data_IF_661037789716
#
_entry.id   IF_661037789716
#
_cell.length_a   1.000
_cell.length_b   1.000
_cell.length_c   1.000
_cell.angle_alpha   90.00
_cell.angle_beta   90.00
_cell.angle_gamma   90.00
#
_symmetry.space_group_name_H-M   'P 1'
#
loop_
_entity.id
_entity.type
_entity.pdbx_description
1 polymer ?
#
# COMPACT_ATOMS: atom_id res chain seq x y z
N UNK A 1 -12.88 12.94 -10.16
CA UNK A 1 -13.99 12.87 -10.87
C UNK A 1 -13.91 11.38 -11.57
N UNK A 2 -14.72 10.47 -11.92
CA UNK A 2 -14.88 9.89 -13.15
C UNK A 2 -15.56 10.28 -14.71
N UNK A 3 -14.87 10.63 -15.23
CA UNK A 3 -15.29 10.86 -16.59
C UNK A 3 -16.24 9.48 -17.21
N UNK A 4 -17.35 10.26 -17.60
CA UNK A 4 -17.65 9.01 -18.63
C UNK A 4 -17.15 9.03 -20.03
N UNK A 5 -15.77 8.33 -19.69
CA UNK A 5 -15.03 7.40 -20.51
C UNK A 5 -14.93 6.10 -20.24
N UNK A 6 -14.98 5.17 -21.49
CA UNK A 6 -14.61 4.01 -21.46
C UNK A 6 -14.24 3.68 -20.89
N UNK A 7 -15.72 2.55 -19.78
CA UNK A 7 -15.52 1.61 -18.57
C UNK A 7 -14.16 0.81 -18.61
N UNK A 8 -13.38 0.54 -19.63
CA UNK A 8 -12.54 -0.66 -19.98
C UNK A 8 -11.24 0.10 -20.53
N UNK A 9 -10.89 1.26 -20.19
CA UNK A 9 -9.54 1.98 -20.27
C UNK A 9 -9.26 3.09 -19.35
N UNK A 10 -8.73 2.38 -17.76
CA UNK A 10 -8.15 3.58 -16.94
C UNK A 10 -6.80 4.18 -17.81
N UNK A 11 -7.31 5.60 -18.40
CA UNK A 11 -5.92 5.93 -18.81
C UNK A 11 -5.26 6.59 -17.54
N UNK A 12 -3.94 6.54 -17.09
CA UNK A 12 -3.24 7.55 -16.41
C UNK A 12 -2.62 8.89 -17.19
N UNK A 13 -2.90 9.62 -16.39
CA UNK A 13 -2.39 10.87 -17.04
C UNK A 13 -1.45 11.78 -16.23
N UNK A 14 -0.21 11.30 -16.58
CA UNK A 14 1.09 12.12 -15.59
C UNK A 14 1.35 13.20 -16.30
N UNK A 15 1.68 14.40 -15.82
CA UNK A 15 2.31 15.33 -16.63
C UNK A 15 2.39 16.72 -15.29
N UNK A 16 3.42 17.41 -15.14
CA UNK A 16 3.49 18.37 -14.68
C UNK A 16 2.61 19.85 -14.80
N UNK A 17 1.82 20.17 -15.92
CA UNK A 17 0.92 20.51 -16.36
C UNK A 17 -0.61 21.10 -15.54
N UNK A 18 -0.87 19.75 -15.04
CA UNK A 18 -1.91 19.31 -14.45
C UNK A 18 -1.90 19.60 -12.62
N UNK A 19 -0.47 19.61 -12.22
CA UNK A 19 -0.58 20.31 -11.04
C UNK A 19 -1.42 21.44 -10.90
N UNK A 20 -2.19 22.00 -9.25
CA UNK A 20 -2.54 22.98 -9.07
C UNK A 20 -1.48 23.79 -8.33
N UNK A 21 -1.85 25.10 -9.05
CA UNK A 21 -0.23 26.13 -8.64
C UNK A 21 -1.19 26.89 -7.19
N UNK A 22 -1.95 26.38 -6.25
CA UNK A 22 -2.10 26.90 -5.29
C UNK A 22 -3.48 25.79 -4.79
N UNK A 23 -3.16 24.93 -3.60
CA UNK A 23 -4.06 24.22 -2.97
C UNK A 23 -4.73 24.61 -1.71
N UNK A 24 -6.09 25.20 -1.64
CA UNK A 24 -6.63 25.16 -0.17
C UNK A 24 -7.58 24.10 0.33
N UNK A 25 -6.65 23.27 1.42
CA UNK A 25 -6.61 21.85 2.30
C UNK A 25 -7.67 22.44 3.68
N UNK A 26 -8.45 22.39 3.49
CA UNK A 26 -10.04 22.72 4.82
C UNK A 26 -10.11 21.16 5.15
N UNK A 27 -10.14 20.60 6.02
CA UNK A 27 -10.61 19.62 6.71
C UNK A 27 -11.77 19.62 6.94
N UNK A 28 -12.36 19.90 6.65
CA UNK A 28 -14.19 20.44 7.35
C UNK A 28 -14.65 19.76 6.04
N UNK A 29 -14.28 19.73 4.79
CA UNK A 29 -14.54 19.37 3.72
C UNK A 29 -15.00 18.04 3.55
N UNK A 30 -14.05 17.20 4.22
CA UNK A 30 -13.55 15.74 4.28
C UNK A 30 -15.10 14.95 5.42
N UNK A 31 -15.12 16.12 6.41
CA UNK A 31 -16.20 15.47 7.52
C UNK A 31 -17.75 14.45 6.93
N UNK A 32 -18.09 15.15 5.33
CA UNK A 32 -19.25 14.21 4.85
C UNK A 32 -18.69 13.14 4.59
N UNK A 33 -17.49 12.66 4.11
CA UNK A 33 -17.02 11.31 3.89
C UNK A 33 -17.46 10.25 4.40
N UNK A 34 -18.42 9.06 3.73
CA UNK A 34 -18.66 7.98 4.38
C UNK A 34 -17.34 7.06 4.84
N UNK A 35 -17.48 6.83 5.82
CA UNK A 35 -16.37 5.74 6.67
C UNK A 35 -15.62 4.58 5.27
N UNK A 36 -16.62 3.85 4.71
CA UNK A 36 -15.50 3.18 3.59
C UNK A 36 -15.03 3.93 2.93
N UNK A 37 -15.15 4.68 1.81
CA UNK A 37 -14.30 5.78 1.34
C UNK A 37 -13.50 5.64 2.52
N UNK A 38 -13.45 7.11 3.41
CA UNK A 38 -12.43 7.22 3.75
C UNK A 38 -11.44 5.99 4.42
N UNK A 39 -12.29 4.32 4.73
CA UNK A 39 -11.14 3.87 5.28
C UNK A 39 -10.68 3.30 3.76
N UNK A 40 -10.94 3.41 2.57
CA UNK A 40 -10.03 3.17 1.41
C UNK A 40 -8.89 3.99 0.93
N UNK A 41 -9.39 5.66 1.36
CA UNK A 41 -8.02 6.40 0.99
C UNK A 41 -7.34 6.60 2.45
N UNK A 42 -7.00 5.96 3.23
CA UNK A 42 -6.95 5.59 4.38
C UNK A 42 -5.32 4.58 3.79
N UNK A 43 -6.40 3.44 3.70
CA UNK A 43 -5.29 2.05 2.58
C UNK A 43 -4.67 2.80 1.63
N UNK A 44 -4.92 3.63 0.60
CA UNK A 44 -4.52 4.18 -0.54
C UNK A 44 -2.74 5.25 0.04
N UNK A 45 -3.48 5.98 0.66
CA UNK A 45 -2.46 6.99 1.60
C UNK A 45 -1.32 5.77 2.28
N UNK A 46 -2.30 4.74 3.10
CA UNK A 46 -0.82 3.93 3.76
C UNK A 46 0.30 3.03 2.34
N UNK A 47 -0.46 2.71 1.23
CA UNK A 47 0.31 2.09 0.23
C UNK A 47 1.12 2.67 -0.51
N UNK A 48 0.97 4.00 -0.96
CA UNK A 48 1.48 5.17 -1.29
C UNK A 48 2.86 5.52 -0.55
N UNK A 49 2.52 5.72 0.69
CA UNK A 49 4.15 5.54 1.39
C UNK A 49 4.87 4.70 1.41
N UNK A 50 3.91 2.92 1.35
CA UNK A 50 5.21 1.91 1.39
C UNK A 50 5.70 1.48 0.29
N UNK A 51 5.01 1.56 -1.00
CA UNK A 51 5.44 1.65 -2.13
C UNK A 51 6.97 3.15 -2.48
N UNK A 52 6.76 3.60 -1.19
CA UNK A 52 8.35 4.96 -1.41
C UNK A 52 9.35 4.26 -0.60
N UNK A 53 8.94 3.47 0.38
CA UNK A 53 9.72 3.10 1.40
C UNK A 53 10.27 1.41 1.44
N UNK A 54 9.20 1.06 0.62
CA UNK A 54 10.25 -0.49 0.71
C UNK A 54 11.06 -0.38 -1.02
N UNK A 55 12.00 -0.41 -0.99
CA UNK A 55 12.80 -0.23 -1.53
C UNK A 55 14.32 -1.32 -1.51
N UNK A 56 15.48 -1.59 -2.19
CA UNK A 56 16.52 -2.49 -2.34
C UNK A 56 17.80 -1.54 -1.69
N UNK A 57 17.60 0.05 -1.65
CA UNK A 57 18.40 0.62 -0.75
C UNK A 57 18.79 0.44 0.77
N UNK A 58 19.99 -0.02 1.55
CA UNK A 58 19.79 0.49 2.93
C UNK A 58 20.26 0.93 3.87
N UNK A 59 20.82 2.91 2.74
CA UNK A 59 21.05 3.78 3.28
C UNK A 59 19.58 4.50 4.03
N UNK A 60 19.61 3.74 5.55
CA UNK A 60 18.38 4.00 6.00
C UNK A 60 18.43 5.66 6.92
N UNK A 61 18.18 6.88 5.91
CA UNK A 61 18.36 8.06 6.11
C UNK A 61 17.11 8.87 6.51
N UNK A 62 16.66 10.22 6.15
CA UNK A 62 16.22 10.96 6.36
C UNK A 62 14.89 10.67 5.79
N UNK A 63 14.71 10.34 4.45
CA UNK A 63 13.89 10.00 3.91
C UNK A 63 13.00 8.36 4.40
N UNK A 64 13.95 7.13 4.88
CA UNK A 64 12.93 6.51 5.65
C UNK A 64 12.21 6.69 7.31
N UNK A 65 12.84 7.35 7.80
CA UNK A 65 12.24 8.10 9.01
C UNK A 65 11.06 8.82 9.11
N UNK A 66 11.18 9.41 7.53
CA UNK A 66 10.01 10.53 7.51
C UNK A 66 8.79 9.53 6.63
N UNK A 67 9.18 8.50 5.93
CA UNK A 67 8.02 7.04 5.96
C UNK A 67 7.49 6.52 6.86
N UNK A 68 8.52 6.16 8.33
CA UNK A 68 7.82 5.78 8.63
C UNK A 68 7.20 6.28 10.45
N UNK A 69 7.88 7.51 10.11
CA UNK A 69 6.63 8.44 11.11
C UNK A 69 5.17 8.76 10.29
N UNK A 70 5.15 9.16 9.05
CA UNK A 70 4.14 8.85 8.33
C UNK A 70 3.13 7.53 9.00
N UNK A 71 3.86 6.36 8.53
CA UNK A 71 3.01 5.29 8.47
C UNK A 71 2.57 5.01 9.95
N UNK A 72 3.62 5.45 10.90
CA UNK A 72 3.06 5.14 12.23
C UNK A 72 1.72 6.07 12.90
N UNK A 73 2.03 7.39 12.42
CA UNK A 73 0.79 8.77 12.32
C UNK A 73 -0.27 8.17 11.67
N UNK A 74 -0.24 7.42 10.71
CA UNK A 74 -1.30 6.72 10.20
C UNK A 74 -2.33 5.68 10.53
N UNK A 75 -1.07 4.77 10.93
CA UNK A 75 -1.80 3.49 12.03
C UNK A 75 -3.11 4.06 12.91
N UNK A 76 -2.34 5.42 13.85
CA UNK A 76 -3.29 5.70 14.54
C UNK A 76 -4.10 6.44 14.52
N UNK A 77 -3.74 7.42 13.92
CA UNK A 77 -5.40 8.32 12.57
C UNK A 77 -5.53 8.21 12.81
N UNK A 78 -5.72 6.91 11.30
CA UNK A 78 -6.45 6.09 10.32
C UNK A 78 -7.62 5.54 11.06
N UNK A 79 -7.29 4.49 12.30
CA UNK A 79 -8.11 3.70 12.81
C UNK A 79 -9.18 4.68 13.90
N UNK A 80 -8.56 5.88 15.16
CA UNK A 80 -9.68 6.58 15.10
C UNK A 80 -10.50 7.65 14.24
N UNK A 81 -10.00 7.68 13.24
CA UNK A 81 -10.62 8.84 12.41
C UNK A 81 -12.14 7.79 11.40
N UNK A 82 -11.97 6.60 11.43
CA UNK A 82 -13.16 5.65 11.15
C UNK A 82 -14.20 5.58 12.47
N UNK A 83 -13.71 5.66 13.41
CA UNK A 83 -14.52 5.68 14.83
C UNK A 83 -15.06 6.77 15.32
N UNK A 84 -14.75 8.20 14.67
CA UNK A 84 -14.92 9.84 14.99
C UNK A 84 -14.24 10.56 13.52
N UNK A 85 -15.59 10.10 12.90
CA UNK A 85 -15.31 10.35 11.41
C UNK A 85 -15.62 12.18 11.12
N UNK A 86 -16.24 13.20 12.04
CA UNK A 86 -16.21 14.33 12.07
C UNK A 86 -14.77 15.06 12.94
N UNK A 87 -14.31 14.49 13.48
CA UNK A 87 -13.31 14.69 14.43
C UNK A 87 -12.35 15.57 12.97
N UNK A 88 -12.61 17.42 13.80
CA UNK A 88 -11.76 17.91 12.49
C UNK A 88 -10.48 17.93 12.52
N UNK A 89 -9.56 17.53 14.19
CA UNK A 89 -7.86 16.76 14.47
C UNK A 89 -7.60 15.69 13.31
N UNK A 90 -8.42 14.85 13.83
CA UNK A 90 -8.31 13.64 12.53
C UNK A 90 -8.43 13.85 11.25
N UNK A 91 -9.40 14.49 10.47
CA UNK A 91 -9.13 14.76 9.13
C UNK A 91 -8.28 15.49 8.62
N UNK A 92 -7.56 16.52 9.39
CA UNK A 92 -6.54 17.61 9.30
C UNK A 92 -5.55 16.81 9.52
N UNK A 93 -4.71 15.42 9.99
CA UNK A 93 -3.91 14.62 10.07
C UNK A 93 -4.00 13.79 8.93
N UNK A 94 -4.97 13.32 8.54
CA UNK A 94 -4.98 12.93 7.04
C UNK A 94 -5.18 13.46 5.66
N UNK A 95 -5.55 14.73 5.89
CA UNK A 95 -5.56 15.71 4.63
C UNK A 95 -4.53 15.84 4.30
N UNK A 96 -3.18 15.82 6.02
CA UNK A 96 -1.55 16.17 5.76
C UNK A 96 -0.92 15.32 4.97
N UNK A 97 -1.36 13.53 5.75
CA UNK A 97 -0.51 12.58 4.75
C UNK A 97 -0.82 12.20 3.95
N UNK A 98 -2.33 12.22 3.15
CA UNK A 98 -2.73 12.29 2.08
C UNK A 98 -1.88 13.06 1.11
N UNK A 99 -1.55 14.30 1.36
CA UNK A 99 -0.75 15.50 0.78
C UNK A 99 0.99 14.85 0.30
N UNK A 100 1.31 14.48 1.40
CA UNK A 100 2.64 13.69 1.89
C UNK A 100 2.60 12.67 1.21
N UNK A 101 1.77 11.70 1.10
CA UNK A 101 1.74 10.72 0.44
C UNK A 101 2.10 10.80 -1.13
N UNK A 102 1.11 11.64 -1.91
CA UNK A 102 1.47 11.70 -3.14
C UNK A 102 2.39 12.96 -4.03
N UNK A 103 2.88 13.70 -2.97
CA UNK A 103 3.46 14.83 -3.57
C UNK A 103 5.20 14.74 -3.74
N UNK A 104 5.43 13.66 -4.04
CA UNK A 104 6.89 12.65 -3.97
C UNK A 104 8.08 13.35 -2.96
N UNK A 105 7.25 14.27 -1.97
CA UNK A 105 8.63 14.40 -0.57
C UNK A 105 8.74 13.34 -0.29
N UNK A 106 8.37 12.31 -0.58
CA UNK A 106 8.84 10.70 0.45
C UNK A 106 9.69 9.67 -0.62
N UNK A 107 9.74 10.25 -1.82
CA UNK A 107 10.50 9.95 -2.62
C UNK A 107 11.94 10.06 -3.20
N UNK A 108 12.63 11.01 -1.94
CA UNK A 108 13.45 11.60 -2.61
C UNK A 108 14.57 10.26 -2.36
N UNK A 109 15.61 10.67 -3.77
CA UNK A 109 16.60 9.69 -3.82
C UNK A 109 16.18 8.58 -3.62
N UNK A 110 15.51 8.09 -4.00
CA UNK A 110 15.01 6.24 -4.06
C UNK A 110 14.17 5.74 -5.15
N UNK A 111 14.16 4.52 -5.06
CA UNK A 111 13.65 3.64 -6.62
C UNK A 111 12.09 3.78 -6.01
N UNK A 112 10.75 3.74 -6.29
CA UNK A 112 9.36 3.32 -5.87
C UNK A 112 9.38 1.78 -6.10
N UNK A 113 8.46 1.07 -5.39
CA UNK A 113 7.99 -0.42 -5.76
C UNK A 113 6.98 -0.21 -6.79
N UNK A 114 5.93 0.12 -6.61
CA UNK A 114 4.62 0.20 -7.25
C UNK A 114 4.21 -1.51 -7.75
N UNK A 115 4.59 -2.58 -6.90
CA UNK A 115 3.75 -4.04 -7.22
C UNK A 115 2.78 -3.94 -6.87
N UNK A 116 2.18 -3.53 -5.37
CA UNK A 116 1.08 -3.08 -5.00
C UNK A 116 -0.22 -2.90 -5.86
N UNK A 117 0.21 -1.58 -6.35
CA UNK A 117 -0.92 -0.67 -7.06
C UNK A 117 -0.64 -1.58 -8.47
N UNK A 118 -0.07 -1.97 -9.09
CA UNK A 118 0.30 -2.34 -10.68
C UNK A 118 -0.61 -3.54 -10.26
N UNK A 119 -0.91 -4.30 -9.13
CA UNK A 119 -1.70 -5.71 -8.94
C UNK A 119 -2.90 -5.27 -8.41
N UNK A 120 -3.05 -4.65 -7.27
CA UNK A 120 -4.35 -4.04 -7.29
C UNK A 120 -5.44 -3.27 -8.43
N UNK A 121 -4.35 -2.20 -9.30
CA UNK A 121 -4.96 -2.08 -10.47
C UNK A 121 -5.73 -2.28 -11.43
N UNK A 122 -5.40 -4.02 -11.81
CA UNK A 122 -6.05 -5.40 -12.19
C UNK A 122 -7.34 -5.53 -11.44
N UNK A 123 -7.20 -6.08 -10.16
CA UNK A 123 -7.77 -6.43 -9.41
C UNK A 123 -9.27 -5.18 -9.75
N UNK A 124 -9.22 -3.88 -9.74
CA UNK A 124 -10.04 -3.04 -9.68
C UNK A 124 -10.75 -3.13 -11.27
N UNK A 125 -9.78 -3.05 -11.95
CA UNK A 125 -10.39 -3.21 -13.62
C UNK A 125 -11.40 -4.25 -14.13
N UNK A 126 -11.25 -5.66 -13.53
CA UNK A 126 -11.99 -6.40 -14.02
C UNK A 126 -12.79 -6.71 -12.98
N UNK A 127 -13.00 -6.54 -11.58
CA UNK A 127 -14.54 -6.56 -10.66
C UNK A 127 -14.60 -4.84 -10.20
N UNK A 128 -14.42 -4.03 -10.94
CA UNK A 128 -14.85 -2.62 -10.61
C UNK A 128 -15.09 -2.53 -8.97
N UNK A 129 -14.10 -2.83 -8.22
CA UNK A 129 -13.93 -3.09 -6.77
C UNK A 129 -13.08 -1.76 -6.36
N UNK A 130 -13.31 -0.70 -5.21
CA UNK A 130 -12.83 0.17 -4.87
C UNK A 130 -11.04 0.28 -4.81
N UNK A 131 -10.03 1.05 -5.40
CA UNK A 131 -8.84 1.09 -5.27
C UNK A 131 -8.20 0.21 -4.12
N UNK A 132 -8.79 1.64 -2.60
CA UNK A 132 -8.17 1.06 -1.49
C UNK A 132 -8.36 -0.51 -1.34
N UNK A 133 -9.52 -1.12 -1.05
CA UNK A 133 -10.20 -2.24 -0.67
C UNK A 133 -9.10 -3.07 -1.73
N UNK A 134 -9.02 -2.94 -2.84
CA UNK A 134 -7.64 -4.02 -3.86
C UNK A 134 -6.39 -3.60 -3.58
N UNK A 135 -6.11 -2.92 -2.83
CA UNK A 135 -4.73 -2.82 -2.20
C UNK A 135 -4.58 -3.32 -1.18
N UNK A 136 -5.91 -3.44 0.13
CA UNK A 136 -5.91 -3.91 1.13
C UNK A 136 -6.08 -5.31 1.25
N UNK A 137 -6.45 -5.74 -0.36
CA UNK A 137 -6.58 -7.70 -0.26
C UNK A 137 -5.34 -8.32 -0.54
N UNK A 138 -4.50 -7.01 -1.42
CA UNK A 138 -3.36 -7.54 -2.42
C UNK A 138 -1.95 -7.40 -1.19
N UNK A 139 -2.02 -6.09 -0.33
CA UNK A 139 -0.64 -6.04 0.36
C UNK A 139 -0.05 -6.80 1.10
N UNK A 140 -0.76 -7.58 1.92
CA UNK A 140 -0.08 -8.58 2.89
C UNK A 140 0.52 -9.84 2.27
N UNK A 141 -0.32 -10.20 0.94
CA UNK A 141 0.33 -11.84 -0.05
C UNK A 141 1.81 -10.73 -0.58
N UNK A 142 1.48 -9.75 -1.06
CA UNK A 142 2.87 -8.63 -1.51
C UNK A 142 3.83 -9.05 -0.77
N UNK A 143 3.52 -8.44 0.55
CA UNK A 143 4.76 -8.35 1.62
C UNK A 143 5.49 -9.89 1.70
N UNK A 144 4.60 -10.81 2.23
CA UNK A 144 4.99 -12.26 2.22
C UNK A 144 6.02 -12.32 0.72
N UNK A 145 5.51 -12.29 0.03
CA UNK A 145 6.84 -12.60 -1.03
C UNK A 145 8.06 -12.02 -1.28
N UNK A 146 7.58 -10.66 -0.86
CA UNK A 146 9.02 -9.78 -1.05
C UNK A 146 9.96 -10.10 -0.03
N UNK A 147 9.26 -10.25 1.07
CA UNK A 147 9.91 -10.64 2.90
C UNK A 147 10.71 -11.99 2.35
N UNK A 148 10.22 -12.73 1.76
CA UNK A 148 11.26 -14.07 1.38
C UNK A 148 11.80 -14.08 0.83
N UNK A 149 12.14 -12.96 -0.38
CA UNK A 149 13.46 -12.51 -0.96
C UNK A 149 14.38 -11.37 -0.53
N UNK A 150 14.07 -10.82 0.77
CA UNK A 150 14.49 -9.02 1.20
C UNK A 150 13.99 -9.28 2.78
N UNK A 151 14.25 -10.08 3.41
CA UNK A 151 12.83 -10.34 4.60
C UNK A 151 14.08 -8.80 5.82
N UNK A 152 14.75 -8.43 5.69
CA UNK A 152 15.79 -7.53 6.40
C UNK A 152 14.82 -5.68 6.46
N UNK A 153 14.46 -5.54 4.91
CA UNK A 153 13.80 -4.10 4.97
C UNK A 153 12.46 -4.53 5.67
N UNK A 154 11.71 -5.53 5.89
CA UNK A 154 10.36 -6.00 5.91
C UNK A 154 10.83 -6.20 8.13
N UNK A 155 11.86 -6.57 8.44
CA UNK A 155 12.47 -6.10 10.09
C UNK A 155 12.18 -5.09 10.34
N UNK A 156 12.74 -3.99 9.54
CA UNK A 156 12.79 -2.60 10.03
C UNK A 156 11.94 -1.90 9.68
N UNK A 157 10.57 -2.29 9.16
CA UNK A 157 9.41 -2.03 8.80
C UNK A 157 8.92 -2.39 9.98
N UNK A 158 8.44 -3.77 10.73
CA UNK A 158 8.22 -4.15 11.71
C UNK A 158 8.08 -3.64 12.97
N UNK A 159 9.89 -3.42 13.03
CA UNK A 159 10.03 -2.57 14.77
C UNK A 159 9.75 -1.03 14.44
N UNK A 160 9.94 -0.45 13.55
CA UNK A 160 9.65 1.35 13.20
C UNK A 160 8.50 1.58 12.81
N UNK A 161 7.52 0.83 12.59
CA UNK A 161 6.22 0.94 12.28
C UNK A 161 5.26 0.44 13.22
N UNK A 162 5.35 -0.60 13.86
CA UNK A 162 4.52 -1.10 14.68
C UNK A 162 5.08 -1.49 15.88
N UNK A 163 6.57 -1.09 16.03
CA UNK A 163 7.28 -1.27 17.94
C UNK A 163 7.12 -2.76 17.95
N UNK A 164 7.20 -3.80 16.71
CA UNK A 164 7.88 -4.88 17.31
C UNK A 164 8.64 -5.51 17.16
N UNK A 165 9.25 -6.03 18.83
CA UNK A 165 10.53 -6.26 19.22
C UNK A 165 11.60 -5.36 18.63
N UNK A 166 11.30 -4.28 19.65
CA UNK A 166 12.34 -2.55 18.83
C UNK A 166 13.50 -3.31 19.38
N UNK A 167 14.40 -2.72 18.99
CA UNK A 167 16.55 -2.71 18.94
C UNK A 167 16.50 -4.25 18.77
N UNK A 168 15.82 -5.21 18.85
CA UNK A 168 16.40 -7.01 18.44
C UNK A 168 16.83 -7.06 17.03
N UNK A 169 18.31 -7.66 17.07
CA UNK A 169 18.46 -7.53 15.75
C UNK A 169 18.77 -8.88 15.67
N UNK A 170 18.45 -9.22 14.21
CA UNK A 170 18.14 -10.94 13.97
C UNK A 170 19.42 -11.52 13.74
N UNK A 171 19.59 -13.14 14.36
CA UNK A 171 21.04 -13.32 13.77
C UNK A 171 20.95 -14.06 13.08
N UNK A 172 19.84 -14.71 12.84
CA UNK A 172 19.77 -15.61 11.49
C UNK A 172 18.32 -15.12 10.44
N UNK A 173 17.98 -15.43 9.38
CA UNK A 173 17.29 -15.18 8.29
C UNK A 173 15.62 -15.94 8.66
N UNK A 174 15.64 -16.87 9.36
CA UNK A 174 14.67 -17.15 9.96
C UNK A 174 14.38 -16.16 11.07
N UNK A 175 14.82 -16.04 12.13
CA UNK A 175 14.41 -14.88 13.08
C UNK A 175 13.81 -13.67 12.05
N UNK A 176 15.12 -13.26 10.89
CA UNK A 176 14.38 -11.90 10.45
C UNK A 176 13.05 -11.97 9.76
N UNK A 177 12.88 -13.29 8.97
CA UNK A 177 11.36 -13.75 8.12
C UNK A 177 10.38 -13.96 9.32
N UNK A 178 10.65 -14.27 10.84
CA UNK A 178 9.83 -14.83 12.21
C UNK A 178 8.88 -12.95 12.33
N UNK A 179 10.19 -11.94 12.66
CA UNK A 179 9.70 -10.68 12.32
C UNK A 179 9.09 -9.99 11.66
N UNK A 180 9.49 -9.79 10.53
CA UNK A 180 8.95 -9.66 9.43
C UNK A 180 7.65 -10.05 9.07
N UNK A 181 7.23 -11.33 9.90
CA UNK A 181 5.84 -11.74 9.80
C UNK A 181 4.88 -11.48 10.42
N UNK A 182 5.39 -11.07 11.55
CA UNK A 182 4.59 -10.28 12.65
C UNK A 182 4.45 -8.54 11.93
N UNK A 183 5.23 -8.28 11.22
CA UNK A 183 4.69 -6.97 10.73
C UNK A 183 3.75 -6.94 10.08
N UNK A 184 3.81 -7.87 8.92
CA UNK A 184 2.92 -8.12 8.04
C UNK A 184 1.47 -8.25 8.30
N UNK A 185 1.63 -9.31 9.21
CA UNK A 185 -0.06 -9.49 10.57
C UNK A 185 -0.22 -8.13 11.20
N UNK A 186 0.31 -7.25 11.39
CA UNK A 186 0.21 -6.29 12.10
C UNK A 186 -0.46 -5.30 10.68
N UNK A 187 -0.49 -5.13 9.77
CA UNK A 187 -0.36 -4.23 8.47
C UNK A 187 -1.81 -5.00 8.12
N UNK A 188 -2.31 -6.24 8.26
CA UNK A 188 -3.39 -7.07 8.03
C UNK A 188 -4.63 -6.50 8.82
N UNK A 189 -3.85 -6.58 10.15
CA UNK A 189 -4.89 -6.07 11.20
C UNK A 189 -5.26 -4.62 11.40
N UNK A 190 -4.50 -3.88 11.30
CA UNK A 190 -4.73 -2.32 10.65
C UNK A 190 -6.06 -2.45 10.00
N UNK A 191 -5.80 -2.89 8.79
CA UNK A 191 -6.47 -3.06 7.40
C UNK A 191 -7.86 -3.64 7.75
N UNK A 192 -7.97 -3.99 8.72
CA UNK A 192 -9.14 -4.86 9.32
C UNK A 192 -10.08 -4.07 10.36
N UNK A 193 -8.92 -3.72 11.12
CA UNK A 193 -9.51 -2.50 12.04
C UNK A 193 -10.51 -1.31 11.59
N UNK A 194 -9.69 -1.01 10.28
CA UNK A 194 -10.29 -0.38 9.19
C UNK A 194 -11.80 -0.84 9.03
N UNK A 195 -12.25 -1.74 8.75
CA UNK A 195 -12.87 -2.29 8.20
C UNK A 195 -12.81 -2.78 6.54
N UNK A 196 -11.52 -3.21 6.41
CA UNK A 196 -11.18 -3.71 5.17
C UNK A 196 -10.50 -5.19 4.77
N UNK A 197 -11.23 -5.49 3.24
CA UNK A 197 -11.08 -6.89 3.22
C UNK A 197 -9.69 -7.06 2.98
N UNK A 198 -8.98 -8.24 3.56
CA UNK A 198 -7.25 -8.69 3.21
C UNK A 198 -6.95 -9.68 2.28
N UNK A 199 -8.25 -9.78 1.98
CA UNK A 199 -8.20 -11.42 0.62
C UNK A 199 -9.43 -11.27 0.11
N UNK A 200 -9.50 -12.11 -1.34
CA UNK A 200 -10.50 -11.93 -2.39
C UNK A 200 -11.44 -12.79 -1.47
N UNK A 201 -11.73 -13.62 -0.80
CA UNK A 201 -12.79 -14.09 -0.13
C UNK A 201 -13.45 -13.28 0.68
N UNK A 202 -13.14 -12.46 1.85
CA UNK A 202 -13.35 -11.32 2.42
C UNK A 202 -14.17 -10.26 1.42
N UNK A 203 -13.40 -10.22 0.78
CA UNK A 203 -13.99 -9.28 -0.19
C UNK A 203 -15.30 -9.70 -1.36
N UNK A 204 -15.49 -10.95 -0.91
CA UNK A 204 -16.46 -11.92 -2.03
C UNK A 204 -16.37 -11.51 -3.65
N UNK A 205 -14.78 -11.35 -3.79
CA UNK A 205 -14.41 -11.73 -4.94
C UNK A 205 -14.08 -12.83 -5.69
N UNK A 206 -14.33 -13.40 -7.06
CA UNK A 206 -14.52 -14.39 -7.84
C UNK A 206 -12.39 -14.56 -7.85
N UNK A 207 -12.05 -15.94 -8.10
CA UNK A 207 -10.61 -15.96 -7.86
C UNK A 207 -10.09 -16.52 -9.85
N UNK A 208 -11.04 -16.56 -10.13
CA UNK A 208 -11.09 -17.16 -11.71
C UNK A 208 -10.26 -15.99 -12.52
N UNK A 209 -10.58 -14.96 -12.27
CA UNK A 209 -9.82 -13.81 -13.63
C UNK A 209 -8.46 -13.78 -12.77
N UNK A 210 -7.18 -14.18 -12.26
CA UNK A 210 -6.12 -14.56 -11.86
C UNK A 210 -4.96 -14.06 -13.42
N UNK A 211 -5.06 -15.25 -13.96
CA UNK A 211 -4.96 -15.59 -15.28
C UNK A 211 -4.96 -13.78 -16.49
N UNK A 212 -6.09 -13.52 -16.24
CA UNK A 212 -6.25 -12.41 -17.21
C UNK A 212 -5.43 -11.25 -16.41
N UNK A 213 -6.02 -11.17 -15.46
CA UNK A 213 -4.80 -9.95 -14.81
C UNK A 213 -3.42 -10.38 -15.41
N UNK A 214 -2.72 -10.94 -15.04
CA UNK A 214 -1.14 -11.59 -15.19
C UNK A 214 -1.02 -11.44 -16.37
N UNK A 215 -1.90 -11.57 -17.59
CA UNK A 215 -1.94 -11.12 -19.06
C UNK A 215 -1.57 -9.93 -19.37
N UNK A 216 -2.20 -8.72 -18.56
CA UNK A 216 -2.76 -7.20 -18.57
C UNK A 216 -1.52 -6.58 -18.09
N UNK A 217 -0.26 -7.25 -17.56
CA UNK A 217 0.81 -6.86 -16.19
C UNK A 217 2.22 -6.84 -17.70
N UNK A 218 2.51 -5.64 -18.01
CA UNK A 218 3.75 -5.61 -18.14
C UNK A 218 4.83 -5.61 -17.14
N UNK A 219 5.66 -6.29 -17.76
CA UNK A 219 6.90 -6.75 -17.25
C UNK A 219 7.88 -6.51 -17.68
N UNK A 220 9.54 -5.75 -17.10
CA UNK A 220 10.54 -4.71 -17.29
C UNK A 220 11.88 -5.75 -17.33
N UNK A 221 12.53 -4.98 -18.03
CA UNK A 221 14.26 -5.45 -18.55
C UNK A 221 14.39 -7.42 -18.85
N UNK A 222 15.50 -7.60 -18.88
CA UNK A 222 15.68 -9.08 -19.02
C UNK A 222 15.47 -10.22 -18.40
N UNK A 223 15.13 -9.90 -17.46
CA UNK A 223 14.69 -10.66 -16.29
C UNK A 223 13.17 -10.93 -16.52
N UNK A 224 12.34 -10.01 -16.82
CA UNK A 224 11.31 -9.61 -16.94
C UNK A 224 10.21 -9.48 -15.56
N UNK A 225 10.61 -8.39 -15.04
CA UNK A 225 10.48 -8.58 -13.76
C UNK A 225 9.84 -7.40 -13.04
N UNK A 226 8.81 -6.80 -12.12
CA UNK A 226 8.66 -5.67 -11.47
C UNK A 226 8.83 -5.41 -10.12
N UNK A 227 9.15 -4.01 -9.61
CA UNK A 227 9.46 -4.27 -7.94
C UNK A 227 10.74 -3.70 -7.65
N UNK A 228 11.32 -2.76 -6.94
CA UNK A 228 12.02 -2.35 -6.21
C UNK A 228 12.77 -2.95 -5.29
N UNK A 229 12.02 -3.46 -4.33
CA UNK A 229 12.58 -4.46 -2.91
C UNK A 229 12.77 -5.64 -3.13
N UNK A 230 11.87 -6.09 -4.21
CA UNK A 230 12.28 -7.69 -4.05
C UNK A 230 12.11 -7.54 -6.13
N UNK A 231 12.85 -8.18 -6.64
CA UNK A 231 12.54 -8.26 -8.30
C UNK A 231 11.40 -9.20 -8.64
N UNK A 232 9.98 -8.82 -8.48
CA UNK A 232 8.88 -10.13 -8.75
C UNK A 232 8.88 -10.32 -10.18
N UNK A 233 9.07 -11.77 -10.85
CA UNK A 233 8.38 -12.22 -11.88
C UNK A 233 7.17 -12.42 -12.11
N UNK A 234 6.66 -12.95 -13.04
CA UNK A 234 5.25 -13.33 -13.61
C UNK A 234 4.58 -14.46 -12.23
N UNK A 235 5.75 -15.53 -12.06
CA UNK A 235 5.15 -16.74 -11.18
C UNK A 235 5.15 -16.18 -9.61
N UNK A 236 5.84 -15.03 -9.27
CA UNK A 236 5.81 -14.45 -7.83
C UNK A 236 4.41 -13.52 -7.81
N UNK A 237 4.20 -13.01 -8.98
CA UNK A 237 2.80 -12.52 -9.54
C UNK A 237 1.50 -13.42 -9.10
N UNK A 238 1.67 -14.55 -9.71
CA UNK A 238 0.85 -15.50 -9.49
C UNK A 238 0.36 -16.03 -8.22
N UNK A 239 1.72 -16.42 -7.80
CA UNK A 239 1.92 -16.67 -5.80
C UNK A 239 1.00 -15.62 -5.06
N UNK A 240 1.64 -14.61 -5.55
CA UNK A 240 1.07 -13.49 -4.40
C UNK A 240 -0.67 -13.27 -4.79
N UNK A 241 -1.17 -13.08 -5.82
CA UNK A 241 -2.71 -13.59 -6.42
C UNK A 241 -3.24 -14.65 -5.59
N UNK A 242 -2.36 -15.77 -5.66
CA UNK A 242 -3.04 -17.10 -5.14
C UNK A 242 -3.04 -17.12 -3.10
N UNK A 243 -1.91 -16.44 -2.58
CA UNK A 243 -1.99 -16.65 -1.65
C UNK A 243 -3.10 -15.55 -1.04
N UNK A 244 -3.63 -14.60 -1.99
CA UNK A 244 -4.82 -13.28 -1.52
C UNK A 244 -5.95 -14.02 -1.51
N UNK A 245 -6.13 -15.02 -2.60
CA UNK A 245 -7.51 -16.10 -2.42
C UNK A 245 -7.81 -16.97 -1.51
N UNK A 246 -6.95 -17.52 -0.82
CA UNK A 246 -7.17 -17.98 0.61
C UNK A 246 -6.82 -18.01 1.63
N UNK A 247 -7.08 -16.53 1.60
CA UNK A 247 -7.28 -16.39 3.24
C UNK A 247 -8.38 -16.18 4.09
#
# INVERSE_FOLDING_TARGET
SRGLGDVYKRQLLSDPIVRPRFAFMNPALTTTVPTFPTACGIVDMFSHVCERYFNDDYNWGVADRMCEGVLRTLVDVGARCVHAPEDYNLRAELMWISSLAQNNTLSIGRDEDWVTHILANEISALYDTPHGATLSIIMGSWMRVAAGKNPRRFVRYAQKVFDIEPGVIPKTEKEEFEIAQKGILATEAFFKSLGMPTSFSEARLPVDGIEKMLNRITFYGENRTIGSVAKLSRSDCFNIFKLASHK
#
